data_IF_328181057317
#
_entry.id   IF_328181057317
#
_cell.length_a   1.000
_cell.length_b   1.000
_cell.length_c   1.000
_cell.angle_alpha   90.00
_cell.angle_beta   90.00
_cell.angle_gamma   90.00
#
_symmetry.space_group_name_H-M   'P 1'
#
loop_
_entity.id
_entity.type
_entity.pdbx_description
1 polymer ?
#
# COMPACT_ATOMS: atom_id res chain seq x y z
N UNK A 1 7.85 -71.85 -18.89
CA UNK A 1 8.43 -72.59 -19.58
C UNK A 1 9.51 -72.45 -18.34
N UNK A 2 9.33 -73.07 -17.21
CA UNK A 2 10.29 -74.02 -15.95
C UNK A 2 10.62 -72.57 -15.24
N UNK A 3 9.67 -72.94 -13.85
CA UNK A 3 10.34 -72.39 -12.63
C UNK A 3 11.69 -73.82 -12.00
N UNK A 4 12.46 -73.61 -11.22
CA UNK A 4 12.81 -74.18 -9.98
C UNK A 4 13.32 -73.35 -8.54
N UNK A 5 12.79 -72.88 -7.67
CA UNK A 5 12.60 -73.29 -6.42
C UNK A 5 14.06 -74.42 -5.98
N UNK A 6 14.50 -74.01 -4.45
CA UNK A 6 15.22 -74.14 -3.54
C UNK A 6 15.97 -72.92 -3.12
N UNK A 7 16.71 -73.27 -1.87
CA UNK A 7 16.13 -73.64 -0.63
C UNK A 7 16.70 -72.50 0.50
N UNK A 8 16.15 -72.87 1.54
CA UNK A 8 15.66 -72.47 2.83
C UNK A 8 17.43 -73.21 3.80
N UNK A 9 17.95 -72.31 4.61
CA UNK A 9 18.59 -72.43 5.28
C UNK A 9 18.57 -71.84 6.75
N UNK A 10 17.75 -72.49 7.82
CA UNK A 10 17.40 -72.02 9.31
C UNK A 10 18.99 -71.63 10.06
N UNK A 11 19.65 -70.50 10.11
CA UNK A 11 20.37 -70.24 11.35
C UNK A 11 20.14 -70.07 12.90
N UNK A 12 20.36 -71.30 13.45
CA UNK A 12 19.59 -70.88 15.22
C UNK A 12 20.84 -70.04 15.82
N UNK A 13 19.76 -69.18 15.86
CA UNK A 13 20.93 -67.95 16.82
C UNK A 13 20.57 -67.86 18.24
N UNK A 14 21.25 -68.42 19.36
CA UNK A 14 21.19 -68.32 20.85
C UNK A 14 20.74 -67.38 21.61
N UNK A 15 19.27 -66.99 21.76
CA UNK A 15 19.71 -65.54 22.79
C UNK A 15 20.44 -66.25 23.86
N UNK A 16 20.93 -65.42 24.24
CA UNK A 16 21.44 -64.55 25.95
C UNK A 16 20.45 -63.68 26.46
N UNK A 17 20.16 -64.13 27.35
CA UNK A 17 18.69 -63.70 28.10
C UNK A 17 20.16 -62.91 29.28
N UNK A 18 20.40 -61.52 28.83
CA UNK A 18 20.44 -60.61 29.68
C UNK A 18 19.62 -60.21 30.85
N UNK A 19 19.53 -60.31 32.26
CA UNK A 19 18.69 -59.83 33.04
C UNK A 19 19.06 -58.01 33.01
N UNK A 20 17.69 -57.38 33.25
CA UNK A 20 17.77 -56.21 33.22
C UNK A 20 18.27 -55.22 34.94
N UNK A 21 19.21 -54.93 34.69
CA UNK A 21 20.38 -53.97 36.12
C UNK A 21 19.00 -53.14 36.05
N UNK A 22 18.35 -53.24 37.28
CA UNK A 22 18.06 -51.78 38.16
C UNK A 22 18.56 -50.97 38.15
N UNK A 23 18.04 -50.22 37.76
CA UNK A 23 18.98 -49.00 38.07
C UNK A 23 18.15 -47.69 38.89
N UNK A 24 18.89 -47.65 40.09
CA UNK A 24 18.96 -46.58 41.15
C UNK A 24 18.00 -45.95 40.96
N UNK A 25 16.65 -45.66 42.05
CA UNK A 25 15.70 -44.81 41.75
C UNK A 25 15.95 -43.45 41.95
N UNK A 26 17.10 -43.28 42.77
CA UNK A 26 17.74 -41.22 42.33
C UNK A 26 18.31 -40.89 41.48
N UNK A 27 19.03 -42.23 40.48
CA UNK A 27 19.76 -41.73 39.75
C UNK A 27 18.26 -41.42 38.10
N UNK A 28 17.14 -42.63 38.28
CA UNK A 28 16.03 -41.87 37.42
C UNK A 28 15.35 -40.39 37.69
N UNK A 29 14.96 -39.84 39.16
CA UNK A 29 14.84 -38.76 39.24
C UNK A 29 16.01 -37.60 39.02
N UNK A 30 16.91 -37.91 39.00
CA UNK A 30 18.17 -37.10 37.87
C UNK A 30 18.16 -36.71 36.80
N UNK A 31 18.01 -37.87 35.76
CA UNK A 31 17.46 -38.05 34.67
C UNK A 31 16.32 -37.24 34.02
N UNK A 32 15.23 -37.47 34.83
CA UNK A 32 13.75 -36.94 34.59
C UNK A 32 13.79 -35.22 34.56
N UNK A 33 14.69 -34.89 35.82
CA UNK A 33 14.64 -33.73 36.23
C UNK A 33 15.88 -32.76 34.55
N UNK A 34 16.67 -33.55 34.47
CA UNK A 34 17.83 -33.26 33.37
C UNK A 34 16.62 -32.93 32.19
N UNK A 35 16.23 -33.93 31.98
CA UNK A 35 15.61 -34.32 30.42
C UNK A 35 14.39 -33.23 30.35
N UNK A 36 13.56 -32.81 31.82
CA UNK A 36 12.32 -31.95 32.01
C UNK A 36 13.14 -30.56 31.75
N UNK A 37 14.46 -30.50 32.43
CA UNK A 37 15.24 -28.69 32.28
C UNK A 37 15.46 -28.74 30.86
N UNK A 38 15.91 -29.33 30.29
CA UNK A 38 16.59 -29.10 28.80
C UNK A 38 14.97 -29.28 28.23
N UNK A 39 13.96 -30.20 28.11
CA UNK A 39 13.06 -29.68 27.14
C UNK A 39 12.13 -28.16 27.62
N UNK A 40 12.20 -27.73 28.84
CA UNK A 40 11.58 -26.17 28.94
C UNK A 40 13.01 -25.44 28.31
N UNK A 41 14.05 -25.97 28.41
CA UNK A 41 15.07 -25.10 27.41
C UNK A 41 14.86 -25.05 25.92
N UNK A 42 14.51 -26.27 25.61
CA UNK A 42 13.83 -26.01 23.99
C UNK A 42 12.70 -25.69 24.14
N UNK A 43 11.86 -25.83 24.80
CA UNK A 43 10.58 -25.25 24.60
C UNK A 43 10.73 -23.46 24.74
N UNK A 44 11.31 -22.67 25.51
CA UNK A 44 11.85 -21.64 25.57
C UNK A 44 12.18 -20.93 24.05
N UNK A 45 13.36 -22.10 23.64
CA UNK A 45 14.22 -21.62 22.31
C UNK A 45 13.43 -21.68 20.78
N UNK A 46 12.47 -22.09 21.31
CA UNK A 46 11.53 -22.63 20.12
C UNK A 46 9.96 -21.44 19.75
N UNK A 47 9.88 -20.46 20.59
CA UNK A 47 8.68 -19.63 20.71
C UNK A 47 9.54 -18.32 20.47
N UNK A 48 10.95 -17.76 19.89
CA UNK A 48 10.71 -16.73 18.62
C UNK A 48 10.23 -16.77 17.25
N UNK A 49 9.45 -16.56 16.67
CA UNK A 49 8.73 -16.64 15.63
C UNK A 49 10.05 -16.07 14.60
N UNK A 50 10.83 -16.81 13.72
CA UNK A 50 12.11 -16.56 13.13
C UNK A 50 11.51 -15.38 11.86
N UNK A 51 10.13 -14.35 12.35
CA UNK A 51 10.05 -13.23 11.62
C UNK A 51 9.87 -12.46 12.14
N UNK A 52 10.44 -12.16 13.32
CA UNK A 52 10.48 -10.80 14.32
C UNK A 52 11.85 -10.56 13.85
N UNK A 53 11.88 -9.85 12.98
CA UNK A 53 13.53 -9.01 12.15
C UNK A 53 13.45 -7.76 13.43
N UNK A 54 14.68 -7.46 13.38
CA UNK A 54 14.80 -6.27 14.21
C UNK A 54 13.94 -5.56 13.66
N UNK A 55 12.83 -4.76 14.05
CA UNK A 55 12.24 -3.86 13.78
C UNK A 55 12.45 -2.17 14.64
N UNK A 56 12.70 -1.37 13.62
CA UNK A 56 13.04 -0.06 14.04
C UNK A 56 13.94 1.00 13.67
N UNK A 57 14.44 2.29 13.90
CA UNK A 57 15.16 3.35 13.21
C UNK A 57 16.44 3.11 13.44
N UNK A 58 17.05 2.84 12.37
CA UNK A 58 18.85 3.58 12.45
C UNK A 58 18.99 4.93 12.33
N UNK A 59 19.66 5.76 12.80
CA UNK A 59 20.19 7.14 12.87
C UNK A 59 21.51 7.06 12.52
N UNK A 60 21.95 8.58 11.64
CA UNK A 60 22.44 8.95 11.27
C UNK A 60 22.93 10.93 11.65
N UNK A 61 23.94 10.52 11.29
CA UNK A 61 24.05 12.52 11.71
C UNK A 61 24.94 12.71 11.12
N UNK A 62 24.51 13.77 10.32
CA UNK A 62 25.75 14.86 9.32
C UNK A 62 25.72 16.24 9.44
N UNK A 63 27.11 16.28 9.84
CA UNK A 63 27.33 17.73 10.30
C UNK A 63 27.99 18.39 9.12
N UNK A 64 28.38 17.71 7.97
CA UNK A 64 29.12 18.73 6.92
C UNK A 64 28.58 20.11 6.65
N UNK A 65 27.56 20.76 7.10
CA UNK A 65 27.44 22.19 7.62
C UNK A 65 28.09 22.58 8.22
N UNK A 66 28.47 22.34 9.28
CA UNK A 66 29.09 22.56 10.47
C UNK A 66 30.09 22.00 11.35
N UNK A 67 31.03 21.70 10.03
CA UNK A 67 32.41 20.76 10.58
C UNK A 67 33.51 21.67 11.56
N UNK A 68 32.99 22.69 12.10
CA UNK A 68 34.22 23.29 12.84
C UNK A 68 33.26 23.08 13.92
N UNK A 69 32.55 22.30 14.24
CA UNK A 69 31.86 22.64 15.90
C UNK A 69 32.08 21.38 16.36
N UNK A 70 32.68 20.72 17.40
CA UNK A 70 32.62 19.58 18.07
C UNK A 70 31.67 18.82 18.48
N UNK A 71 31.53 17.79 18.03
CA UNK A 71 30.17 17.41 18.60
C UNK A 71 30.05 16.36 19.83
N UNK A 72 29.80 16.98 20.76
CA UNK A 72 29.49 16.42 22.33
C UNK A 72 28.27 15.83 22.54
N UNK A 73 27.46 16.13 24.05
CA UNK A 73 26.38 15.19 24.19
C UNK A 73 25.02 15.68 23.05
N UNK A 74 24.38 14.23 22.71
CA UNK A 74 23.62 14.24 21.75
C UNK A 74 22.24 13.72 22.53
N UNK A 75 21.37 14.44 22.18
CA UNK A 75 19.86 14.41 22.95
C UNK A 75 19.20 14.20 21.45
N UNK A 76 18.70 12.78 21.41
CA UNK A 76 17.72 12.19 20.31
C UNK A 76 16.30 12.44 20.80
N UNK A 77 15.24 13.18 20.14
CA UNK A 77 13.87 12.96 20.18
C UNK A 77 13.01 12.22 18.92
N UNK A 78 12.23 11.85 19.56
CA UNK A 78 11.39 11.23 18.56
C UNK A 78 10.17 11.05 18.91
N UNK A 79 9.47 12.16 17.49
CA UNK A 79 7.71 12.28 17.47
C UNK A 79 6.91 11.34 17.34
N UNK A 80 5.98 11.07 17.60
CA UNK A 80 5.12 9.87 16.99
C UNK A 80 4.36 10.79 15.55
N UNK A 81 3.28 10.35 14.90
CA UNK A 81 2.54 10.59 14.37
C UNK A 81 1.15 11.40 14.89
N UNK A 82 1.17 12.87 14.76
CA UNK A 82 0.59 14.19 15.32
C UNK A 82 1.23 14.86 16.37
N UNK A 83 2.73 14.92 16.68
CA UNK A 83 3.52 15.75 16.51
C UNK A 83 3.91 15.58 18.34
N UNK A 84 3.41 14.82 19.10
CA UNK A 84 3.95 14.45 20.70
C UNK A 84 5.14 13.11 20.79
N UNK A 85 5.71 13.44 21.72
CA UNK A 85 6.91 12.84 21.84
C UNK A 85 6.33 11.73 22.32
N UNK A 86 7.57 10.55 21.40
CA UNK A 86 7.39 9.23 21.57
C UNK A 86 8.57 8.38 22.25
N UNK A 87 9.70 9.23 22.11
CA UNK A 87 10.54 8.47 22.84
C UNK A 87 12.01 9.90 22.96
N UNK A 88 12.75 9.55 23.96
CA UNK A 88 13.76 10.39 23.77
C UNK A 88 15.22 9.12 24.53
N UNK A 89 16.13 9.93 24.23
CA UNK A 89 17.31 9.17 24.55
C UNK A 89 18.18 10.10 24.36
N UNK A 90 19.65 9.73 25.16
CA UNK A 90 20.88 10.37 25.48
C UNK A 90 22.14 9.46 24.87
N UNK A 91 23.35 10.34 24.03
CA UNK A 91 24.26 9.71 23.29
C UNK A 91 25.63 10.79 23.58
N UNK A 92 26.66 9.80 24.26
CA UNK A 92 28.32 10.58 24.35
C UNK A 92 28.33 11.36 23.62
N UNK A 93 28.49 11.02 22.01
CA UNK A 93 29.04 10.66 21.15
C UNK A 93 28.64 10.22 19.50
N UNK A 94 28.56 10.54 18.55
CA UNK A 94 27.83 10.57 17.09
C UNK A 94 28.23 8.61 16.85
N UNK A 95 29.15 8.16 17.35
CA UNK A 95 29.09 6.74 17.51
C UNK A 95 28.03 5.99 18.05
N UNK A 96 27.79 6.35 19.56
CA UNK A 96 26.56 5.89 19.66
C UNK A 96 25.47 5.82 19.82
N UNK A 97 24.87 6.83 18.96
CA UNK A 97 23.92 6.50 18.05
C UNK A 97 23.93 5.92 16.87
N UNK A 98 24.66 6.01 16.32
CA UNK A 98 24.95 5.51 14.78
C UNK A 98 24.70 3.86 15.18
N UNK A 99 25.44 3.43 16.48
CA UNK A 99 25.45 2.19 16.55
C UNK A 99 24.51 1.44 17.46
N UNK A 100 23.71 1.99 17.53
CA UNK A 100 22.01 1.90 17.96
C UNK A 100 21.06 1.76 17.30
N UNK A 101 20.41 0.70 17.25
CA UNK A 101 18.54 0.53 16.91
C UNK A 101 17.68 0.95 17.94
N UNK A 102 17.10 1.72 17.39
CA UNK A 102 15.75 2.96 18.13
C UNK A 102 14.59 1.20 17.79
N UNK A 103 14.47 0.47 18.29
CA UNK A 103 12.81 -0.43 18.31
C UNK A 103 11.70 0.72 17.96
N UNK A 104 10.71 0.75 16.60
CA UNK A 104 9.49 1.47 16.70
C UNK A 104 8.79 0.37 16.75
N UNK A 105 7.74 0.55 16.50
CA UNK A 105 6.16 0.23 15.41
C UNK A 105 6.71 0.71 14.07
N UNK A 106 5.60 0.11 13.59
CA UNK A 106 5.30 0.41 11.83
C UNK A 106 4.73 2.08 12.13
N UNK A 107 5.41 3.20 11.29
CA UNK A 107 4.38 4.42 11.69
C UNK A 107 5.44 5.43 11.17
N UNK A 108 4.97 6.59 10.86
CA UNK A 108 5.95 7.70 10.86
C UNK A 108 5.97 8.54 11.80
N UNK A 109 7.64 8.89 11.57
CA UNK A 109 8.16 9.75 13.19
C UNK A 109 8.64 11.02 12.45
N UNK A 110 8.84 12.22 13.29
CA UNK A 110 9.83 12.94 13.16
C UNK A 110 10.72 12.67 14.05
N UNK A 111 12.36 12.95 13.73
CA UNK A 111 13.00 12.70 14.57
C UNK A 111 14.36 14.04 14.39
N UNK A 112 14.15 14.46 16.10
CA UNK A 112 14.46 15.38 16.14
C UNK A 112 16.68 15.21 17.07
N UNK A 113 17.55 15.94 16.38
CA UNK A 113 18.72 15.88 17.29
C UNK A 113 18.97 17.18 17.88
N UNK A 114 19.44 17.22 18.83
CA UNK A 114 20.27 18.24 19.68
C UNK A 114 21.76 18.16 20.00
N UNK A 115 22.24 19.01 19.92
CA UNK A 115 24.43 18.29 20.26
C UNK A 115 24.65 19.86 21.45
N UNK A 116 24.95 19.55 22.06
CA UNK A 116 26.05 20.64 22.88
C UNK A 116 24.98 21.86 23.69
N UNK A 117 23.78 21.17 24.11
CA UNK A 117 22.76 21.59 24.76
C UNK A 117 23.08 21.40 26.33
N UNK A 118 23.13 22.45 26.93
CA UNK A 118 23.69 22.61 28.59
C UNK A 118 22.72 21.95 29.27
N UNK A 119 21.49 22.07 29.04
CA UNK A 119 20.33 21.97 30.04
C UNK A 119 19.58 20.97 29.37
N UNK A 120 18.89 19.81 30.58
CA UNK A 120 17.20 19.19 30.12
C UNK A 120 16.27 20.06 29.42
N UNK A 121 15.94 19.81 27.99
CA UNK A 121 14.54 20.79 27.88
C UNK A 121 13.58 20.32 29.16
N UNK A 122 13.13 21.82 29.31
CA UNK A 122 11.96 21.75 30.49
C UNK A 122 10.62 21.12 29.90
N UNK A 123 10.54 21.82 28.69
CA UNK A 123 9.25 21.11 28.02
C UNK A 123 9.49 20.73 26.61
N UNK A 124 9.21 19.45 26.09
CA UNK A 124 9.69 18.81 24.72
C UNK A 124 8.77 17.35 24.15
N UNK A 125 7.36 17.67 24.92
CA UNK A 125 6.01 16.84 24.86
C UNK A 125 5.28 17.04 23.26
N UNK A 126 5.71 18.12 22.12
CA UNK A 126 5.80 18.53 21.54
C UNK A 126 7.09 19.08 20.42
N UNK A 127 7.09 18.51 18.98
CA UNK A 127 8.23 19.69 18.05
C UNK A 127 8.24 20.72 18.40
N UNK A 128 7.11 21.80 18.31
CA UNK A 128 7.20 23.07 18.46
C UNK A 128 7.80 23.84 20.16
N UNK A 129 7.57 22.39 21.13
CA UNK A 129 8.03 22.99 22.25
C UNK A 129 9.35 22.63 22.54
N UNK A 130 9.70 21.76 21.72
CA UNK A 130 10.99 21.71 21.74
C UNK A 130 11.76 22.96 20.85
N UNK A 131 11.23 23.25 19.73
CA UNK A 131 11.79 24.18 19.10
C UNK A 131 11.71 25.41 19.98
N UNK A 132 11.12 26.07 20.28
CA UNK A 132 10.54 26.87 21.17
C UNK A 132 11.59 27.32 22.63
N UNK A 133 11.55 26.03 22.90
CA UNK A 133 13.06 25.56 23.74
C UNK A 133 14.34 25.93 23.32
N UNK A 134 14.78 25.57 22.31
CA UNK A 134 15.71 25.66 21.27
C UNK A 134 16.31 27.32 21.19
N UNK A 135 15.25 27.76 20.49
CA UNK A 135 14.96 29.30 20.82
C UNK A 135 15.80 29.75 22.02
N UNK A 136 15.77 29.18 23.00
CA UNK A 136 15.97 30.11 24.56
C UNK A 136 17.34 29.88 24.59
N UNK A 137 17.51 28.67 24.32
CA UNK A 137 18.84 27.82 24.82
C UNK A 137 19.96 28.51 24.00
N UNK A 138 19.54 28.41 22.44
CA UNK A 138 20.83 29.39 22.18
C UNK A 138 20.93 30.42 21.76
N UNK A 139 20.20 31.58 22.86
CA UNK A 139 20.84 32.48 23.86
C UNK A 139 21.67 32.92 24.14
N UNK A 140 22.06 31.40 24.78
CA UNK A 140 23.21 30.84 25.64
C UNK A 140 24.30 30.24 25.29
N UNK A 141 23.98 29.83 24.10
CA UNK A 141 25.12 28.63 23.62
C UNK A 141 25.30 28.64 22.79
N UNK A 142 26.98 28.63 21.87
CA UNK A 142 27.47 29.08 20.96
C UNK A 142 27.58 28.18 19.78
N UNK A 143 27.79 26.44 20.45
CA UNK A 143 28.30 25.78 19.51
C UNK A 143 27.07 24.82 19.54
N UNK A 144 25.23 25.49 19.89
CA UNK A 144 24.83 24.39 19.61
C UNK A 144 24.59 23.99 18.57
N UNK A 145 23.82 22.55 18.03
CA UNK A 145 23.80 21.95 17.04
C UNK A 145 22.36 21.49 16.92
N UNK A 146 21.69 21.58 15.69
CA UNK A 146 20.26 20.96 16.01
C UNK A 146 20.19 20.44 14.70
N UNK A 147 19.16 19.20 14.36
CA UNK A 147 18.58 18.85 13.19
C UNK A 147 17.48 18.02 13.66
N UNK A 148 16.55 18.09 12.02
CA UNK A 148 15.46 17.36 12.23
C UNK A 148 15.11 16.51 10.82
N UNK A 149 14.77 15.00 10.58
CA UNK A 149 14.20 14.20 10.12
C UNK A 149 12.58 13.45 9.89
N UNK A 150 12.48 12.91 8.92
CA UNK A 150 11.26 12.57 8.96
C UNK A 150 11.68 11.12 8.69
N UNK A 151 10.74 9.80 9.34
CA UNK A 151 11.33 8.76 8.64
C UNK A 151 10.21 7.66 8.88
N UNK A 152 9.52 6.94 7.69
CA UNK A 152 8.73 5.71 7.47
C UNK A 152 8.78 4.33 8.20
N UNK A 153 9.03 4.14 9.46
CA UNK A 153 9.20 2.62 9.92
C UNK A 153 8.09 1.61 9.39
N UNK A 154 8.98 1.00 8.82
CA UNK A 154 8.12 -0.18 8.11
C UNK A 154 7.72 -1.32 8.45
N UNK A 155 6.66 -2.26 8.25
CA UNK A 155 6.44 -3.40 9.55
C UNK A 155 7.75 -4.45 9.48
N UNK A 156 8.91 -4.45 8.34
CA UNK A 156 9.96 -5.45 8.06
C UNK A 156 10.94 -4.83 8.30
N UNK A 157 11.60 -5.04 9.35
CA UNK A 157 13.23 -4.22 8.61
C UNK A 157 13.70 -2.94 9.59
N UNK A 158 15.00 -2.64 8.99
CA UNK A 158 15.54 -1.21 9.80
C UNK A 158 15.12 0.04 8.80
N UNK A 159 14.79 1.02 9.46
CA UNK A 159 14.53 1.95 8.36
C UNK A 159 15.83 3.20 8.91
N UNK A 160 16.74 3.30 7.64
CA UNK A 160 17.73 4.22 7.79
C UNK A 160 16.96 5.98 7.65
N UNK A 161 17.21 7.07 8.86
CA UNK A 161 17.40 8.42 9.14
C UNK A 161 18.85 8.64 8.65
N UNK A 162 18.85 9.88 8.25
CA UNK A 162 20.07 11.06 8.63
C UNK A 162 19.64 12.08 8.81
N UNK A 163 20.08 12.52 9.85
CA UNK A 163 19.89 13.69 10.51
C UNK A 163 20.56 14.57 9.78
N UNK A 164 20.44 16.07 9.30
CA UNK A 164 21.93 16.89 8.63
C UNK A 164 21.49 18.08 9.81
N UNK A 165 22.71 18.59 10.25
CA UNK A 165 22.86 19.65 11.48
C UNK A 165 22.93 20.75 10.86
N UNK A 166 22.23 21.86 11.92
CA UNK A 166 22.87 23.23 11.50
C UNK A 166 23.32 23.57 12.87
N UNK A 167 23.96 25.35 12.52
CA UNK A 167 23.71 25.92 14.13
C UNK A 167 23.06 26.26 14.88
N UNK A 168 22.72 26.54 15.97
CA UNK A 168 21.48 27.04 16.18
C UNK A 168 20.23 26.13 16.35
N UNK A 169 19.28 26.61 16.49
CA UNK A 169 17.47 26.31 16.23
C UNK A 169 17.80 25.62 14.86
N UNK A 170 16.66 24.38 14.34
CA UNK A 170 16.19 23.91 13.48
C UNK A 170 15.24 24.61 12.97
N UNK A 171 15.62 25.59 11.40
CA UNK A 171 14.30 25.98 11.02
C UNK A 171 13.12 25.10 10.26
N UNK A 172 11.99 25.48 10.96
CA UNK A 172 10.81 24.90 10.23
C UNK A 172 10.57 25.91 8.92
N UNK A 173 10.74 25.50 7.87
CA UNK A 173 9.85 26.41 6.35
C UNK A 173 8.50 25.64 6.04
N UNK A 174 7.60 26.36 5.68
CA UNK A 174 6.28 25.85 5.57
C UNK A 174 6.36 25.59 4.23
N UNK A 175 6.53 24.62 3.44
CA UNK A 175 6.18 24.10 1.48
C UNK A 175 4.38 24.26 1.47
N UNK A 176 3.54 25.21 1.05
CA UNK A 176 2.53 24.84 0.79
C UNK A 176 2.02 24.85 -0.98
N UNK A 177 1.73 23.52 -1.12
CA UNK A 177 1.33 23.23 -2.31
C UNK A 177 -0.03 22.91 -2.84
N UNK A 178 -0.82 24.02 -3.33
CA UNK A 178 -2.03 23.85 -4.38
C UNK A 178 -2.51 23.36 -5.58
N UNK A 179 -3.02 22.32 -4.96
CA UNK A 179 -3.21 20.86 -5.99
C UNK A 179 -4.29 21.36 -6.80
N UNK A 180 -4.20 20.94 -8.06
CA UNK A 180 -5.47 20.61 -8.97
C UNK A 180 -5.48 19.42 -8.97
N UNK A 181 -6.20 18.75 -8.73
CA UNK A 181 -6.81 17.03 -9.12
C UNK A 181 -6.72 17.52 -10.76
N UNK A 182 -6.82 16.25 -11.32
CA UNK A 182 -7.19 16.06 -12.86
C UNK A 182 -8.63 16.20 -13.11
N UNK A 183 -9.27 16.96 -13.54
CA UNK A 183 -10.74 17.13 -14.18
C UNK A 183 -11.64 15.95 -14.44
N UNK A 184 -12.53 15.42 -13.82
CA UNK A 184 -13.33 14.23 -14.52
C UNK A 184 -14.56 14.23 -13.87
N UNK A 185 -16.04 14.51 -14.70
CA UNK A 185 -16.78 13.57 -14.59
C UNK A 185 -17.13 12.18 -15.40
N UNK A 186 -16.59 11.37 -15.17
CA UNK A 186 -16.42 9.90 -15.63
C UNK A 186 -17.59 9.66 -15.13
N UNK A 187 -18.84 9.12 -15.62
CA UNK A 187 -20.22 8.54 -15.48
C UNK A 187 -19.61 7.34 -14.31
N UNK A 188 -20.35 7.49 -13.53
CA UNK A 188 -20.35 6.37 -12.03
C UNK A 188 -20.40 4.62 -12.34
N UNK A 189 -19.97 4.07 -11.53
CA UNK A 189 -20.25 2.83 -11.72
C UNK A 189 -21.54 2.06 -10.78
N UNK A 190 -22.08 3.26 -10.05
CA UNK A 190 -23.20 2.83 -9.26
C UNK A 190 -24.15 3.95 -9.84
N UNK A 191 -25.23 3.64 -10.28
CA UNK A 191 -26.98 4.27 -10.08
C UNK A 191 -26.85 5.49 -8.69
N UNK A 192 -27.09 6.54 -8.85
CA UNK A 192 -27.44 7.05 -7.53
C UNK A 192 -28.28 6.65 -6.61
N UNK A 193 -29.30 6.08 -7.15
CA UNK A 193 -30.46 5.20 -5.87
C UNK A 193 -29.79 4.17 -5.15
N UNK A 194 -28.60 3.59 -5.82
CA UNK A 194 -27.76 2.56 -4.67
C UNK A 194 -26.64 3.70 -4.03
N UNK A 195 -26.35 4.18 -4.50
CA UNK A 195 -25.05 5.30 -3.48
C UNK A 195 -26.12 5.49 -2.23
N UNK A 196 -27.67 5.69 -2.33
CA UNK A 196 -28.19 6.19 -0.72
C UNK A 196 -28.61 4.57 -0.23
N UNK A 197 -27.86 3.51 -0.62
CA UNK A 197 -28.20 2.40 0.33
C UNK A 197 -27.31 2.01 0.87
N UNK A 198 -25.63 2.15 0.33
CA UNK A 198 -24.30 2.12 1.07
C UNK A 198 -24.44 2.75 1.80
N UNK A 199 -24.75 2.93 3.29
CA UNK A 199 -24.11 3.00 4.53
C UNK A 199 -22.67 2.43 4.98
N UNK A 200 -21.80 2.73 3.54
CA UNK A 200 -20.32 2.83 3.33
C UNK A 200 -19.59 4.18 3.97
N UNK A 201 -18.83 3.81 5.07
CA UNK A 201 -17.90 4.77 5.55
C UNK A 201 -17.75 5.85 4.42
N UNK A 202 -17.58 7.19 4.11
CA UNK A 202 -17.43 8.11 3.08
C UNK A 202 -16.13 7.75 2.87
N UNK A 203 -15.59 8.14 1.59
CA UNK A 203 -14.41 8.12 1.22
C UNK A 203 -14.04 9.61 0.55
N UNK A 204 -12.70 10.03 1.74
CA UNK A 204 -12.33 11.30 1.20
C UNK A 204 -11.06 11.29 0.85
N UNK A 205 -10.44 12.25 0.32
CA UNK A 205 -9.33 12.47 -0.59
C UNK A 205 -7.76 12.29 0.55
N UNK A 206 -7.38 11.44 -0.15
CA UNK A 206 -5.51 11.14 1.18
C UNK A 206 -4.61 11.99 0.09
N UNK A 207 -3.92 13.12 0.74
CA UNK A 207 -2.20 13.08 -0.27
C UNK A 207 -1.25 12.65 0.41
N UNK A 208 -0.05 11.65 0.05
CA UNK A 208 0.89 11.18 0.19
C UNK A 208 2.12 11.86 -0.56
N UNK A 209 3.08 12.91 0.27
CA UNK A 209 4.09 13.43 0.11
C UNK A 209 5.65 12.59 0.22
N UNK A 210 6.32 12.94 -0.73
CA UNK A 210 7.30 11.95 -0.50
C UNK A 210 8.68 13.13 -0.67
N UNK A 211 9.52 13.92 0.45
CA UNK A 211 10.28 14.49 -0.42
C UNK A 211 11.36 13.69 -0.37
N UNK A 212 12.49 13.79 -1.16
CA UNK A 212 14.17 13.27 -0.72
C UNK A 212 14.90 14.90 -1.02
N UNK A 213 16.26 14.86 -0.44
CA UNK A 213 17.20 15.52 -0.26
C UNK A 213 17.42 15.86 -2.47
N UNK A 214 18.04 17.10 -2.50
CA UNK A 214 17.61 16.49 -4.13
C UNK A 214 18.62 15.90 -4.58
N UNK A 215 18.66 15.59 -6.06
CA UNK A 215 19.40 14.52 -6.58
C UNK A 215 19.92 13.22 -6.10
N UNK A 216 19.36 13.03 -4.49
CA UNK A 216 19.22 11.51 -3.75
C UNK A 216 18.10 10.96 -4.02
N UNK A 217 17.68 9.78 -3.29
CA UNK A 217 16.87 8.71 -3.02
C UNK A 217 16.73 8.31 -1.45
N UNK A 218 17.64 9.79 -0.67
CA UNK A 218 17.80 9.84 0.88
C UNK A 218 15.45 10.31 0.62
N UNK A 219 15.10 9.50 1.54
CA UNK A 219 14.01 10.64 2.28
C UNK A 219 14.39 11.07 3.02
N UNK A 220 13.62 12.22 3.35
CA UNK A 220 13.84 13.30 4.03
C UNK A 220 12.22 13.67 4.82
N UNK A 221 11.51 13.52 3.99
CA UNK A 221 9.84 13.09 4.40
C UNK A 221 9.13 12.53 3.64
N UNK A 222 7.77 11.10 4.43
CA UNK A 222 7.33 10.64 3.82
C UNK A 222 6.09 11.03 4.76
N UNK A 223 4.90 11.27 4.11
CA UNK A 223 4.03 12.02 5.12
C UNK A 223 2.47 11.88 3.83
N UNK A 224 1.51 11.18 5.07
CA UNK A 224 0.14 10.94 4.63
C UNK A 224 -0.49 12.07 5.34
N UNK A 225 -1.41 13.17 4.41
CA UNK A 225 -2.40 14.04 4.63
C UNK A 225 -3.24 14.37 4.09
N UNK A 226 -4.45 15.15 4.77
CA UNK A 226 -5.81 15.33 4.56
C UNK A 226 -5.84 16.75 3.33
N UNK A 227 -5.97 16.72 2.74
CA UNK A 227 -5.57 18.07 1.65
C UNK A 227 -6.71 19.14 2.34
N UNK A 228 -6.74 20.08 2.37
CA UNK A 228 -7.74 21.34 2.63
C UNK A 228 -8.53 21.75 1.57
N UNK A 229 -9.83 21.32 1.59
CA UNK A 229 -10.59 22.02 -0.01
C UNK A 229 -10.50 23.85 0.26
N UNK A 230 -10.32 23.94 -1.13
CA UNK A 230 -10.56 25.87 -1.09
C UNK A 230 -11.75 25.86 -2.09
N UNK A 231 -11.67 27.29 -1.81
CA UNK A 231 -13.26 27.75 -2.52
C UNK A 231 -12.80 28.24 -3.78
N UNK A 232 -11.83 27.94 -4.53
CA UNK A 232 -11.38 27.92 -5.85
C UNK A 232 -11.10 26.65 -6.98
N UNK A 233 -12.06 25.68 -5.45
CA UNK A 233 -11.89 24.34 -6.00
C UNK A 233 -10.28 23.38 -6.04
N UNK A 234 -9.78 24.03 -5.61
CA UNK A 234 -8.17 23.43 -5.37
C UNK A 234 -8.09 22.49 -4.00
N UNK A 235 -7.16 21.91 -3.76
CA UNK A 235 -6.70 21.50 -2.46
C UNK A 235 -5.40 22.08 -1.72
N UNK A 236 -5.42 21.96 -0.69
CA UNK A 236 -3.97 22.74 -0.41
C UNK A 236 -3.71 21.92 1.24
N UNK A 237 -2.13 21.88 0.59
CA UNK A 237 -1.19 20.81 1.94
C UNK A 237 -0.39 21.69 2.09
N UNK A 238 0.04 21.96 3.34
CA UNK A 238 0.61 21.82 4.17
C UNK A 238 2.14 21.34 4.58
N UNK A 239 3.28 21.44 4.48
CA UNK A 239 4.06 20.48 4.98
C UNK A 239 5.43 21.75 5.32
N UNK A 240 5.88 20.74 6.55
CA UNK A 240 7.03 21.50 7.47
C UNK A 240 8.00 20.79 7.46
N UNK A 241 9.33 21.47 6.97
CA UNK A 241 10.50 20.74 7.17
C UNK A 241 12.12 21.89 6.99
N UNK A 242 13.00 21.54 6.93
CA UNK A 242 13.94 22.39 7.24
C UNK A 242 14.73 23.11 5.87
N UNK A 243 14.66 24.21 5.61
CA UNK A 243 15.70 24.87 4.59
C UNK A 243 16.26 23.70 4.13
N UNK A 244 15.96 24.01 2.44
CA UNK A 244 16.87 23.08 1.74
C UNK A 244 16.40 22.93 -0.03
N UNK A 245 16.78 22.16 -0.60
CA UNK A 245 16.50 21.33 -1.62
C UNK A 245 16.49 19.80 -1.89
N UNK A 246 15.16 20.01 -2.54
CA UNK A 246 13.88 19.02 -2.42
C UNK A 246 13.81 18.01 -4.05
N UNK A 247 13.83 16.86 -4.04
CA UNK A 247 13.11 15.79 -4.58
C UNK A 247 11.27 16.15 -4.47
N UNK A 248 10.68 16.34 -4.74
CA UNK A 248 8.98 16.24 -4.36
C UNK A 248 8.43 14.81 -5.58
N UNK A 249 7.79 14.01 -4.67
CA UNK A 249 6.56 13.17 -5.31
C UNK A 249 5.26 13.36 -4.73
N UNK A 250 4.63 13.48 -4.98
CA UNK A 250 3.09 13.28 -4.65
C UNK A 250 1.61 12.08 -5.31
N UNK A 251 1.48 11.80 -4.58
CA UNK A 251 0.60 10.54 -4.92
C UNK A 251 -0.80 11.02 -3.80
N UNK A 252 -2.26 11.18 -4.73
CA UNK A 252 -3.70 11.43 -4.37
C UNK A 252 -4.16 10.35 -4.74
N UNK A 253 -4.75 9.73 -3.53
CA UNK A 253 -5.99 8.56 -3.69
C UNK A 253 -7.61 8.99 -2.83
N UNK A 254 -8.00 7.92 -2.75
CA UNK A 254 -9.17 7.93 -1.45
C UNK A 254 -8.88 6.99 -0.33
N UNK A 255 -9.37 7.68 1.08
CA UNK A 255 -8.67 6.48 2.53
C UNK A 255 -10.55 6.74 2.76
N UNK A 256 -10.56 6.04 3.40
CA UNK A 256 -11.96 5.62 4.19
C UNK A 256 -11.81 7.14 5.46
N UNK A 257 -12.76 7.43 5.24
CA UNK A 257 -13.16 8.46 6.39
C UNK A 257 -13.01 9.04 8.20
N UNK A 258 -13.24 7.38 8.28
CA UNK A 258 -13.28 6.51 9.42
C UNK A 258 -11.90 6.40 9.64
N UNK A 259 -10.36 6.28 8.46
CA UNK A 259 -9.01 5.78 8.88
C UNK A 259 -8.52 6.98 7.93
N UNK A 260 -8.26 8.26 7.31
CA UNK A 260 -8.34 9.73 6.74
C UNK A 260 -6.61 8.99 5.98
N UNK A 261 -5.98 8.95 6.95
CA UNK A 261 -4.83 8.54 6.41
C UNK A 261 -4.04 7.08 6.42
N UNK A 262 -4.75 6.10 5.92
CA UNK A 262 -4.30 4.80 5.99
C UNK A 262 -4.65 4.44 4.80
N UNK A 263 -3.63 3.33 4.31
CA UNK A 263 -3.99 2.87 2.74
C UNK A 263 -5.25 1.98 3.05
N UNK A 264 -5.99 2.28 1.62
CA UNK A 264 -7.14 1.57 0.95
C UNK A 264 -7.26 0.86 0.28
N UNK A 265 -6.68 1.86 -1.47
CA UNK A 265 -6.64 0.74 -2.71
C UNK A 265 -5.45 0.34 -2.88
N UNK A 266 -4.77 1.85 -2.42
CA UNK A 266 -2.59 1.54 -2.68
C UNK A 266 -2.26 1.60 -1.28
N UNK A 267 -1.08 0.81 -1.59
CA UNK A 267 0.26 0.72 -1.04
C UNK A 267 1.12 1.78 -1.10
N UNK A 268 1.57 3.21 -0.28
CA UNK A 268 2.25 3.92 -0.30
C UNK A 268 3.37 4.25 0.66
N UNK A 269 4.07 2.77 0.75
CA UNK A 269 5.32 3.12 1.70
C UNK A 269 6.38 4.00 1.00
N UNK A 270 6.20 3.81 -0.23
CA UNK A 270 7.58 4.11 -1.33
C UNK A 270 6.72 4.82 -2.08
N UNK A 271 6.94 5.88 -2.98
CA UNK A 271 6.29 6.98 -4.23
C UNK A 271 7.10 6.01 -5.09
N UNK A 272 8.24 5.58 -4.92
CA UNK A 272 9.11 4.75 -6.35
C UNK A 272 8.22 3.53 -6.50
N UNK A 273 7.42 2.85 -6.17
CA UNK A 273 6.70 1.59 -5.83
C UNK A 273 5.53 1.84 -5.19
N UNK A 274 4.53 2.56 -5.32
CA UNK A 274 3.13 2.54 -5.30
C UNK A 274 2.45 0.69 -5.51
N UNK A 275 1.84 0.15 -5.19
CA UNK A 275 1.40 -1.15 -5.37
C UNK A 275 -0.44 -0.92 -4.65
N UNK A 276 -0.69 -1.86 -6.19
CA UNK A 276 -2.87 -1.54 -5.61
C UNK A 276 -2.94 -2.99 -4.61
N UNK A 277 -3.98 -2.60 -3.73
CA UNK A 277 -4.08 -3.35 -2.62
C UNK A 277 -4.49 -4.74 -3.77
N UNK A 278 -4.38 -5.83 -3.41
CA UNK A 278 -4.43 -6.85 -4.27
C UNK A 278 -5.68 -8.19 -3.62
N UNK A 279 -5.55 -7.97 -2.21
CA UNK A 279 -6.36 -8.92 -1.34
C UNK A 279 -6.78 -8.08 0.28
N UNK A 280 -8.39 -7.96 -0.10
CA UNK A 280 -8.94 -8.05 -1.01
C UNK A 280 -9.15 -6.92 -2.23
N UNK A 281 -9.06 -7.70 -3.12
CA UNK A 281 -9.12 -6.72 -4.52
C UNK A 281 -10.54 -6.39 -4.65
N UNK A 282 -10.45 -5.10 -5.18
CA UNK A 282 -11.65 -4.21 -5.15
C UNK A 282 -11.92 -3.45 -6.50
N UNK A 283 -12.62 -3.80 -7.21
CA UNK A 283 -13.65 -3.16 -8.09
C UNK A 283 -14.56 -2.18 -8.35
N UNK A 284 -15.24 -1.65 -8.95
CA UNK A 284 -16.70 -1.06 -9.38
C UNK A 284 -16.83 0.14 -8.37
N UNK A 285 -15.80 0.74 -7.98
CA UNK A 285 -15.88 2.05 -7.02
C UNK A 285 -15.02 2.90 -8.16
N UNK A 286 -15.68 4.00 -7.93
CA UNK A 286 -14.72 5.66 -8.09
C UNK A 286 -14.17 5.75 -7.66
N UNK A 287 -13.74 5.54 -5.76
CA UNK A 287 -12.59 5.59 -5.88
C UNK A 287 -11.16 5.38 -5.35
N UNK A 288 -11.00 4.15 -6.70
CA UNK A 288 -9.86 3.86 -6.80
C UNK A 288 -9.12 4.99 -7.66
N UNK A 289 -10.23 5.74 -8.32
CA UNK A 289 -9.16 7.11 -8.95
C UNK A 289 -7.84 7.61 -7.29
N UNK A 290 -6.77 7.89 -8.94
CA UNK A 290 -5.48 8.73 -7.91
C UNK A 290 -4.75 9.25 -8.95
N UNK A 291 -3.97 10.35 -7.86
CA UNK A 291 -3.82 10.86 -9.26
C UNK A 291 -1.66 11.12 -8.80
N UNK A 292 -1.20 11.62 -9.68
CA UNK A 292 0.69 11.98 -9.00
C UNK A 292 1.11 13.07 -9.53
N UNK A 293 1.94 13.35 -9.02
CA UNK A 293 3.06 14.28 -9.44
C UNK A 293 4.17 14.25 -8.98
N UNK A 294 5.14 14.71 -9.62
CA UNK A 294 6.90 14.38 -8.98
C UNK A 294 7.29 16.11 -9.98
N UNK A 295 8.40 16.48 -9.32
CA UNK A 295 9.11 17.49 -9.30
C UNK A 295 10.81 17.63 -8.58
N UNK A 296 11.42 17.41 -9.72
CA UNK A 296 12.83 17.65 -9.00
C UNK A 296 13.59 19.04 -8.44
N UNK A 297 14.50 19.05 -7.60
CA UNK A 297 15.07 20.61 -6.91
C UNK A 297 14.20 21.75 -6.75
N UNK A 298 13.79 21.22 -6.19
CA UNK A 298 12.51 22.44 -5.62
C UNK A 298 13.56 23.30 -4.48
N UNK A 299 13.37 24.15 -3.89
CA UNK A 299 13.93 24.79 -3.19
C UNK A 299 13.01 25.41 -2.54
N UNK A 300 13.47 25.76 -1.00
CA UNK A 300 12.41 25.43 0.20
C UNK A 300 13.89 26.52 0.97
N UNK A 301 13.16 27.70 1.08
CA UNK A 301 14.06 29.07 1.75
C UNK A 301 13.15 29.37 3.25
N UNK A 302 13.94 29.67 3.89
CA UNK A 302 13.66 30.02 5.79
C UNK A 302 11.94 30.77 5.06
N UNK A 303 11.70 31.65 4.53
CA UNK A 303 10.17 32.38 3.82
C UNK A 303 9.38 31.18 4.24
N UNK A 304 9.88 30.00 3.62
CA UNK A 304 8.90 29.09 2.95
C UNK A 304 8.58 29.02 1.31
N UNK A 305 8.28 28.31 0.37
CA UNK A 305 7.81 28.24 -0.46
C UNK A 305 6.49 27.83 -1.06
N UNK A 306 5.58 28.00 -1.96
CA UNK A 306 4.58 28.22 -2.35
C UNK A 306 4.33 27.79 -4.02
N UNK A 307 3.68 26.41 -4.35
CA UNK A 307 4.04 25.93 -5.31
C UNK A 307 2.40 25.28 -5.97
N UNK A 308 1.91 25.92 -7.00
CA UNK A 308 0.40 25.21 -7.93
C UNK A 308 1.36 23.60 -8.65
N UNK A 309 0.36 22.91 -7.92
CA UNK A 309 0.90 21.32 -8.29
C UNK A 309 -0.31 21.23 -9.22
N UNK A 310 -0.15 21.32 -10.44
CA UNK A 310 -1.36 20.18 -11.60
C UNK A 310 -1.36 18.69 -11.86
N UNK A 311 -1.55 18.13 -10.89
CA UNK A 311 -1.50 16.36 -10.66
C UNK A 311 -2.05 15.34 -12.27
N UNK A 312 -1.44 14.35 -12.50
CA UNK A 312 -1.72 13.52 -13.34
C UNK A 312 -2.32 12.51 -12.83
N UNK A 313 -3.34 12.06 -13.97
CA UNK A 313 -3.64 10.66 -13.52
C UNK A 313 -2.81 9.88 -14.13
N UNK A 314 -2.94 8.44 -13.53
CA UNK A 314 -2.15 7.31 -14.27
C UNK A 314 -2.52 6.35 -14.14
N UNK A 315 -3.97 6.50 -14.10
CA UNK A 315 -5.18 5.33 -14.43
C UNK A 315 -6.02 5.96 -15.66
N UNK A 316 -6.60 4.53 -15.98
CA UNK A 316 -7.23 4.70 -17.28
C UNK A 316 -8.79 3.70 -16.76
N UNK A 317 -10.21 4.43 -16.65
CA UNK A 317 -10.91 3.60 -16.27
C UNK A 317 -11.41 2.68 -17.42
N UNK A 318 -12.46 1.67 -17.18
CA UNK A 318 -13.38 1.13 -18.19
C UNK A 318 -14.44 0.27 -17.41
N UNK A 319 -15.69 -0.30 -18.49
CA UNK A 319 -16.96 -0.59 -18.13
C UNK A 319 -17.00 -1.43 -18.94
N UNK A 320 -17.89 -2.59 -18.88
CA UNK A 320 -18.56 -3.97 -19.26
C UNK A 320 -20.01 -4.00 -19.20
N UNK A 321 -20.87 -3.41 -20.68
CA UNK A 321 -22.38 -3.12 -20.93
C UNK A 321 -22.54 -4.31 -21.16
N UNK A 322 -23.81 -4.98 -21.30
CA UNK A 322 -24.38 -6.13 -22.00
C UNK A 322 -25.33 -5.68 -22.60
N UNK A 323 -25.54 -5.76 -23.76
CA UNK A 323 -26.88 -4.94 -24.82
C UNK A 323 -27.56 -6.29 -25.44
N UNK A 324 -27.43 -7.39 -25.10
CA UNK A 324 -28.58 -8.11 -24.79
C UNK A 324 -29.53 -8.87 -24.18
N UNK A 325 -30.07 -7.61 -23.52
CA UNK A 325 -31.04 -8.05 -22.17
C UNK A 325 -32.35 -8.19 -22.61
N UNK A 326 -32.71 -7.63 -24.00
CA UNK A 326 -34.13 -8.23 -24.54
C UNK A 326 -34.29 -9.84 -25.22
N UNK A 327 -33.05 -10.27 -25.37
CA UNK A 327 -32.67 -11.68 -25.64
C UNK A 327 -32.94 -12.48 -24.26
N UNK A 328 -32.13 -12.04 -23.19
CA UNK A 328 -31.88 -12.57 -21.83
C UNK A 328 -33.60 -12.43 -21.67
N UNK A 329 -34.55 -12.04 -21.40
CA UNK A 329 -36.06 -11.47 -21.09
C UNK A 329 -37.14 -12.72 -21.82
N UNK A 330 -36.40 -12.68 -23.20
CA UNK A 330 -37.03 -14.15 -23.78
C UNK A 330 -36.90 -15.32 -23.17
N UNK A 331 -35.54 -15.55 -22.89
CA UNK A 331 -34.85 -16.84 -22.41
C UNK A 331 -35.31 -16.80 -21.15
N UNK A 332 -35.51 -15.81 -20.77
CA UNK A 332 -36.36 -15.94 -19.34
C UNK A 332 -37.95 -16.14 -18.97
N UNK A 333 -38.77 -16.03 -19.71
CA UNK A 333 -39.33 -16.02 -20.06
C UNK A 333 -40.05 -17.34 -20.52
N UNK A 334 -39.55 -17.38 -21.48
CA UNK A 334 -39.50 -19.27 -21.83
C UNK A 334 -39.00 -20.51 -21.10
N UNK A 335 -38.00 -19.94 -20.54
CA UNK A 335 -37.04 -21.34 -19.41
C UNK A 335 -36.74 -20.39 -18.12
N UNK A 336 -37.96 -20.00 -17.09
CA UNK A 336 -37.45 -19.48 -16.13
C UNK A 336 -36.47 -20.19 -15.19
N UNK A 337 -36.66 -21.62 -15.32
CA UNK A 337 -35.95 -22.22 -14.23
C UNK A 337 -34.38 -22.39 -14.58
N UNK A 338 -34.27 -22.00 -15.88
CA UNK A 338 -33.13 -21.86 -16.14
C UNK A 338 -32.20 -20.58 -16.33
N UNK A 339 -32.95 -19.70 -16.36
CA UNK A 339 -32.67 -18.19 -16.53
C UNK A 339 -33.49 -17.25 -15.55
N UNK A 340 -32.80 -17.45 -14.55
CA UNK A 340 -33.38 -16.12 -13.06
C UNK A 340 -33.33 -14.95 -13.60
N UNK A 341 -33.99 -14.39 -12.43
CA UNK A 341 -34.09 -12.84 -12.99
C UNK A 341 -32.61 -12.07 -13.13
N UNK A 342 -32.27 -10.99 -13.48
CA UNK A 342 -31.23 -10.35 -13.83
C UNK A 342 -30.52 -9.79 -12.26
N UNK A 343 -31.44 -9.54 -11.29
CA UNK A 343 -31.07 -9.40 -9.90
C UNK A 343 -30.69 -10.64 -9.28
N UNK A 344 -31.01 -11.77 -9.89
CA UNK A 344 -30.06 -12.67 -9.21
C UNK A 344 -29.06 -13.51 -10.01
N UNK A 345 -28.29 -12.37 -10.83
CA UNK A 345 -27.32 -13.04 -11.38
C UNK A 345 -25.89 -12.90 -10.50
N UNK A 346 -25.08 -13.38 -10.53
CA UNK A 346 -23.43 -12.45 -10.59
C UNK A 346 -22.67 -12.66 -11.75
N UNK A 347 -21.90 -11.86 -12.06
CA UNK A 347 -20.79 -11.64 -12.98
C UNK A 347 -19.13 -11.67 -12.08
N UNK A 348 -18.74 -12.32 -12.69
CA UNK A 348 -17.29 -12.41 -12.38
C UNK A 348 -16.65 -12.29 -13.05
N UNK A 349 -15.54 -11.27 -13.69
CA UNK A 349 -14.66 -10.56 -14.50
C UNK A 349 -12.91 -11.18 -13.72
N UNK A 350 -12.32 -11.99 -14.23
CA UNK A 350 -10.80 -12.32 -14.70
C UNK A 350 -10.53 -11.71 -15.43
N UNK A 351 -8.98 -11.25 -15.34
CA UNK A 351 -7.71 -10.35 -15.76
C UNK A 351 -7.09 -11.67 -16.47
N UNK A 352 -6.65 -12.07 -17.66
CA UNK A 352 -6.22 -12.72 -18.58
C UNK A 352 -4.70 -12.63 -18.23
N UNK A 353 -3.66 -13.29 -17.51
CA UNK A 353 -2.08 -13.01 -17.88
C UNK A 353 -1.97 -11.89 -16.45
N UNK A 354 -1.30 -11.14 -16.88
CA UNK A 354 -0.57 -10.06 -15.53
C UNK A 354 -1.41 -8.77 -15.88
N UNK A 355 -1.67 -8.55 -14.98
CA UNK A 355 -2.41 -7.19 -14.55
C UNK A 355 -1.91 -5.91 -13.47
N UNK A 356 -1.02 -5.00 -14.31
CA UNK A 356 -0.69 -3.35 -13.92
C UNK A 356 -0.50 -3.64 -12.63
N UNK A 357 -0.30 -3.46 -11.42
CA UNK A 357 -0.28 -3.40 -10.11
C UNK A 357 1.12 -2.45 -9.38
N UNK A 358 1.85 -1.97 -10.06
CA UNK A 358 2.38 -1.03 -9.46
C UNK A 358 2.96 0.09 -9.86
N UNK A 359 3.01 1.27 -9.71
CA UNK A 359 3.28 2.32 -10.20
C UNK A 359 4.43 3.49 -9.43
N UNK A 360 5.90 4.02 -10.35
CA UNK A 360 6.46 4.92 -9.64
C UNK A 360 6.32 5.92 -10.33
N UNK A 361 6.06 6.90 -9.17
CA UNK A 361 5.60 8.18 -8.94
C UNK A 361 6.85 9.34 -10.03
N UNK A 362 8.09 9.11 -9.80
CA UNK A 362 9.54 9.72 -10.03
C UNK A 362 9.14 9.03 -11.61
N UNK A 363 8.91 8.25 -12.48
CA UNK A 363 9.28 7.90 -13.53
C UNK A 363 7.84 8.20 -14.16
N UNK A 364 6.56 8.29 -13.69
CA UNK A 364 5.46 8.28 -13.85
C UNK A 364 5.24 7.25 -14.74
N UNK A 365 5.39 6.08 -14.57
CA UNK A 365 5.44 4.87 -15.29
C UNK A 365 5.36 3.48 -14.24
N UNK A 366 3.99 2.77 -14.92
CA UNK A 366 3.56 1.42 -14.10
C UNK A 366 5.41 0.32 -13.88
N UNK A 367 5.54 -0.08 -12.94
CA UNK A 367 6.44 -0.78 -12.88
C UNK A 367 6.54 -2.22 -12.03
N UNK A 368 5.50 -2.59 -11.73
CA UNK A 368 5.08 -4.52 -11.50
C UNK A 368 3.74 -4.68 -12.17
N UNK A 369 3.35 -5.96 -12.17
CA UNK A 369 2.13 -6.88 -12.49
C UNK A 369 2.28 -7.75 -11.58
N UNK A 370 0.94 -8.08 -11.65
CA UNK A 370 0.49 -9.30 -10.92
C UNK A 370 -0.60 -9.89 -11.68
N UNK A 371 -0.75 -11.58 -11.31
CA UNK A 371 -1.60 -12.55 -12.22
C UNK A 371 -2.23 -12.68 -11.14
N UNK A 372 -3.59 -13.35 -11.64
CA UNK A 372 -5.01 -14.07 -10.93
C UNK A 372 -5.78 -13.04 -10.42
N UNK A 373 -5.43 -11.68 -10.93
CA UNK A 373 -6.72 -10.96 -10.26
C UNK A 373 -8.33 -10.93 -10.79
N UNK A 374 -9.30 -11.10 -10.10
CA UNK A 374 -10.57 -11.49 -10.31
C UNK A 374 -11.43 -10.08 -9.61
N UNK A 375 -12.58 -9.57 -9.46
CA UNK A 375 -13.83 -9.39 -9.04
C UNK A 375 -15.02 -9.41 -9.35
N UNK A 376 -15.98 -9.66 -8.42
CA UNK A 376 -17.48 -9.94 -9.07
C UNK A 376 -18.09 -8.76 -8.68
N UNK A 377 -19.62 -9.04 -9.28
CA UNK A 377 -20.41 -7.87 -9.36
C UNK A 377 -21.54 -8.52 -9.17
N UNK A 378 -22.43 -8.30 -7.91
CA UNK A 378 -23.55 -8.89 -7.84
C UNK A 378 -24.90 -7.77 -7.73
N UNK A 379 -26.07 -8.59 -7.84
CA UNK A 379 -27.23 -7.35 -8.17
C UNK A 379 -26.98 -6.70 -9.76
N UNK A 380 -27.19 -6.92 -10.38
CA UNK A 380 -26.88 -6.23 -11.95
C UNK A 380 -27.69 -5.26 -12.26
N UNK A 381 -27.53 -3.64 -12.54
CA UNK A 381 -28.42 -3.05 -12.56
C UNK A 381 -28.60 -2.89 -13.88
N UNK A 382 -29.83 -2.67 -13.82
CA UNK A 382 -30.59 -2.55 -15.58
C UNK A 382 -31.26 -1.12 -16.04
N UNK A 383 -30.59 -0.71 -17.22
CA UNK A 383 -30.59 0.90 -17.55
C UNK A 383 -32.24 0.58 -18.42
N UNK A 384 -33.16 1.12 -18.16
CA UNK A 384 -34.62 0.93 -18.74
C UNK A 384 -35.04 1.62 -19.89
N UNK A 385 -34.01 2.55 -19.86
CA UNK A 385 -34.32 3.54 -21.28
C UNK A 385 -33.26 3.05 -22.23
N UNK A 386 -32.01 2.66 -21.71
CA UNK A 386 -31.09 1.90 -22.92
C UNK A 386 -30.86 0.56 -23.40
N UNK A 387 -31.71 0.18 -22.41
CA UNK A 387 -31.99 -1.29 -22.68
C UNK A 387 -30.49 -2.49 -22.57
N UNK A 388 -29.73 -1.49 -21.44
CA UNK A 388 -28.66 -2.33 -21.08
C UNK A 388 -28.10 -2.74 -19.68
N UNK A 389 -27.38 -3.69 -19.18
CA UNK A 389 -27.20 -3.83 -17.99
C UNK A 389 -25.38 -3.86 -17.40
N UNK A 390 -25.35 -2.91 -16.73
CA UNK A 390 -24.00 -2.72 -16.41
C UNK A 390 -23.52 -3.83 -15.50
N UNK A 391 -22.09 -4.71 -15.94
CA UNK A 391 -21.56 -5.94 -15.85
C UNK A 391 -20.28 -5.70 -14.76
N UNK A 392 -20.02 -4.43 -14.14
CA UNK A 392 -18.52 -4.13 -13.72
C UNK A 392 -17.86 -3.17 -14.69
N UNK A 393 -16.98 -2.96 -13.92
CA UNK A 393 -15.89 -2.34 -14.51
C UNK A 393 -14.79 -1.77 -13.52
N UNK A 394 -13.80 -1.55 -14.19
CA UNK A 394 -12.33 -0.82 -13.22
C UNK A 394 -11.75 0.20 -13.22
N UNK A 395 -10.46 0.37 -12.48
CA UNK A 395 -9.38 1.43 -12.68
C UNK A 395 -8.46 0.67 -13.32
N UNK A 396 -7.13 0.78 -14.07
CA UNK A 396 -6.23 -0.07 -14.33
C UNK A 396 -5.11 0.71 -14.63
N UNK A 397 -3.48 0.71 -14.69
CA UNK A 397 -2.61 1.52 -14.93
C UNK A 397 -2.22 1.10 -16.09
N UNK A 398 -1.78 2.56 -16.65
CA UNK A 398 -1.32 2.43 -17.91
C UNK A 398 -0.22 3.23 -18.06
N UNK A 399 0.68 2.43 -18.98
CA UNK A 399 1.83 2.15 -19.28
C UNK A 399 1.77 3.00 -20.66
N UNK A 400 2.40 4.20 -20.56
CA UNK A 400 2.00 5.48 -22.00
C UNK A 400 1.05 5.96 -22.12
N UNK A 401 0.42 6.25 -22.99
CA UNK A 401 -0.51 6.72 -23.64
C UNK A 401 -1.67 5.98 -24.00
N UNK A 402 -1.29 4.55 -24.27
CA UNK A 402 -2.21 3.48 -24.14
C UNK A 402 -2.16 2.29 -23.56
N UNK A 403 -2.51 0.83 -23.52
CA UNK A 403 -2.42 -0.21 -22.85
C UNK A 403 -3.70 -0.86 -23.32
N UNK A 404 -3.58 -1.89 -23.00
CA UNK A 404 -4.34 -3.40 -23.34
C UNK A 404 -4.11 -4.27 -21.68
N UNK A 405 -5.29 -4.95 -21.69
CA UNK A 405 -6.20 -5.91 -20.70
C UNK A 405 -6.62 -6.84 -21.65
N UNK A 406 -6.50 -8.02 -21.21
CA UNK A 406 -7.84 -9.24 -21.62
C UNK A 406 -8.48 -9.58 -20.20
N UNK A 407 -9.71 -9.88 -20.28
CA UNK A 407 -10.27 -10.47 -19.37
C UNK A 407 -11.31 -11.51 -20.13
N UNK A 408 -11.75 -12.67 -18.93
CA UNK A 408 -12.30 -13.65 -19.00
C UNK A 408 -14.07 -12.87 -17.61
N UNK A 409 -15.10 -12.65 -18.74
CA UNK A 409 -16.37 -12.38 -17.65
C UNK A 409 -17.08 -13.66 -17.82
N UNK A 410 -17.65 -14.03 -16.57
CA UNK A 410 -18.59 -15.49 -16.20
C UNK A 410 -19.69 -14.48 -15.99
N UNK A 411 -20.75 -15.29 -16.22
CA UNK A 411 -22.48 -15.03 -15.39
C UNK A 411 -22.89 -16.15 -15.14
N UNK A 412 -23.09 -15.96 -13.58
CA UNK A 412 -23.40 -17.24 -13.28
C UNK A 412 -25.01 -16.70 -12.55
N UNK A 413 -25.70 -17.74 -12.09
CA UNK A 413 -26.91 -17.79 -11.55
C UNK A 413 -26.18 -17.54 -9.70
N UNK A 414 -27.57 -17.32 -9.17
CA UNK A 414 -27.52 -17.90 -7.39
C UNK A 414 -27.33 -19.33 -6.44
N UNK A 415 -26.90 -19.96 -7.71
CA UNK A 415 -26.65 -21.90 -7.41
C UNK A 415 -25.28 -21.78 -7.85
N UNK A 416 -24.98 -20.80 -8.52
CA UNK A 416 -23.30 -21.35 -9.37
C UNK A 416 -22.99 -21.57 -10.35
N UNK A 417 -24.52 -21.68 -11.13
CA UNK A 417 -24.49 -22.33 -12.49
C UNK A 417 -24.12 -21.61 -13.33
N UNK A 418 -23.14 -21.64 -14.31
CA UNK A 418 -22.46 -20.91 -15.56
C UNK A 418 -23.41 -21.04 -16.61
N UNK A 419 -23.88 -19.37 -16.42
CA UNK A 419 -24.67 -19.15 -17.75
C UNK A 419 -24.09 -18.71 -18.65
N UNK A 420 -23.08 -17.96 -18.57
CA UNK A 420 -22.44 -17.22 -20.20
C UNK A 420 -21.11 -17.58 -19.67
N UNK A 421 -19.98 -17.83 -20.43
CA UNK A 421 -18.64 -17.08 -20.38
C UNK A 421 -18.17 -16.57 -21.83
N UNK A 422 -17.32 -15.62 -21.63
CA UNK A 422 -16.58 -14.97 -22.90
C UNK A 422 -15.29 -14.48 -22.26
N UNK A 423 -13.91 -15.27 -22.59
CA UNK A 423 -13.18 -14.81 -22.65
C UNK A 423 -12.55 -14.93 -23.89
N UNK A 424 -11.19 -13.55 -23.53
CA UNK A 424 -10.01 -13.06 -24.35
C UNK A 424 -10.95 -11.72 -24.83
N UNK A 425 -11.66 -11.26 -23.96
CA UNK A 425 -12.06 -9.94 -24.07
C UNK A 425 -10.96 -8.51 -23.75
N UNK A 426 -11.10 -8.20 -25.21
CA UNK A 426 -9.62 -7.43 -24.92
C UNK A 426 -10.29 -5.85 -24.87
N UNK A 427 -9.79 -5.44 -23.59
CA UNK A 427 -9.86 -4.02 -23.35
C UNK A 427 -8.59 -2.75 -23.81
N UNK A 428 -8.66 -2.50 -24.88
CA UNK A 428 -7.77 -1.37 -25.01
C UNK A 428 -8.60 -0.11 -24.45
N UNK A 429 -7.28 0.45 -23.17
CA UNK A 429 -7.62 1.79 -22.68
C UNK A 429 -6.54 2.47 -22.92
N UNK A 430 -6.75 4.21 -22.58
CA UNK A 430 -6.12 5.16 -22.95
C UNK A 430 -5.95 5.97 -21.15
N UNK A 431 -4.55 6.51 -21.39
CA UNK A 431 -4.67 7.28 -20.21
C UNK A 431 -5.77 8.35 -20.13
N UNK A 432 -6.05 8.77 -18.40
CA UNK A 432 -7.61 9.58 -18.00
C UNK A 432 -8.26 9.13 -19.32
N UNK A 433 -9.18 8.46 -19.62
CA UNK A 433 -10.06 8.30 -20.34
C UNK A 433 -10.85 6.73 -20.00
N UNK A 434 -12.47 6.70 -20.03
CA UNK A 434 -13.08 5.82 -19.95
C UNK A 434 -12.94 4.85 -21.28
N UNK A 435 -12.88 3.78 -21.24
CA UNK A 435 -13.47 2.60 -21.98
C UNK A 435 -14.92 2.27 -21.88
N UNK A 436 -16.02 2.33 -22.84
CA UNK A 436 -16.77 1.20 -22.75
C UNK A 436 -16.75 0.33 -23.50
N UNK A 437 -17.06 -0.99 -22.97
CA UNK A 437 -16.97 -2.50 -23.62
C UNK A 437 -18.76 -2.61 -23.78
N UNK A 438 -18.96 -3.02 -24.89
CA UNK A 438 -20.51 -3.52 -25.23
C UNK A 438 -20.27 -5.02 -25.70
N UNK A 439 -21.29 -5.73 -25.42
CA UNK A 439 -20.96 -7.05 -25.76
C UNK A 439 -22.54 -7.54 -25.81
N UNK A 440 -22.71 -9.27 -26.05
CA UNK A 440 -23.80 -9.98 -25.83
C UNK A 440 -23.29 -11.02 -24.30
N UNK A 441 -23.19 -10.52 -23.82
CA UNK A 441 -22.77 -11.29 -22.30
C UNK A 441 -23.31 -11.81 -21.64
N UNK A 442 -25.45 -11.66 -21.90
CA UNK A 442 -26.23 -11.89 -20.80
C UNK A 442 -26.78 -13.71 -21.57
N UNK A 443 -26.42 -13.92 -22.90
CA UNK A 443 -26.93 -14.88 -23.69
C UNK A 443 -26.22 -15.70 -24.69
N UNK A 444 -24.63 -15.12 -24.57
CA UNK A 444 -23.72 -15.77 -25.22
C UNK A 444 -23.38 -17.34 -24.85
N UNK A 445 -24.28 -18.28 -25.55
CA UNK A 445 -24.32 -19.35 -25.01
C UNK A 445 -23.32 -20.53 -25.49
N UNK A 446 -23.11 -21.52 -24.06
CA UNK A 446 -22.55 -21.94 -24.16
C UNK A 446 -23.05 -23.42 -24.99
N UNK A 447 -22.35 -23.15 -26.21
CA UNK A 447 -23.11 -24.16 -27.50
C UNK A 447 -22.39 -25.21 -27.54
N UNK A 448 -22.58 -26.55 -26.74
CA UNK A 448 -22.41 -27.71 -27.35
C UNK A 448 -20.89 -28.43 -27.51
N UNK A 449 -19.85 -28.03 -26.61
CA UNK A 449 -18.49 -27.79 -27.14
C UNK A 449 -17.99 -26.98 -28.02
N UNK A 450 -18.10 -25.79 -28.04
CA UNK A 450 -17.12 -24.70 -28.68
C UNK A 450 -18.00 -23.54 -28.46
N UNK A 451 -16.60 -22.74 -28.37
CA UNK A 451 -17.75 -21.33 -27.21
C UNK A 451 -17.45 -20.42 -28.83
N UNK A 452 -19.13 -20.13 -29.22
CA UNK A 452 -19.15 -20.10 -30.48
C UNK A 452 -19.08 -17.82 -29.58
N UNK A 453 -17.81 -17.63 -29.91
CA UNK A 453 -17.73 -15.88 -28.96
C UNK A 453 -18.56 -15.34 -30.49
N UNK A 454 -19.41 -14.75 -30.78
CA UNK A 454 -20.00 -14.04 -31.10
C UNK A 454 -19.36 -12.66 -30.65
N UNK A 455 -18.27 -12.20 -31.47
CA UNK A 455 -17.48 -11.23 -31.22
C UNK A 455 -17.72 -10.24 -32.26
N UNK A 456 -18.73 -10.22 -32.40
CA UNK A 456 -19.62 -8.84 -32.75
C UNK A 456 -19.75 -7.46 -31.97
N UNK A 457 -18.43 -7.11 -31.97
CA UNK A 457 -17.80 -5.86 -30.96
C UNK A 457 -18.89 -4.40 -31.52
N UNK A 458 -19.99 -4.32 -30.83
CA UNK A 458 -20.42 -3.10 -31.33
C UNK A 458 -19.58 -1.29 -30.78
N UNK A 459 -18.05 -1.65 -31.23
CA UNK A 459 -17.52 -0.85 -31.26
C UNK A 459 -17.14 -0.26 -29.79
N UNK A 460 -15.74 -0.14 -29.90
CA UNK A 460 -14.75 0.80 -28.26
C UNK A 460 -15.27 2.19 -28.71
N UNK A 461 -16.31 2.61 -27.56
CA UNK A 461 -16.12 4.29 -27.63
C UNK A 461 -15.36 4.61 -26.51
N UNK A 462 -13.95 5.04 -26.65
CA UNK A 462 -13.44 6.43 -25.76
C UNK A 462 -14.21 7.97 -25.84
N UNK A 463 -14.14 7.76 -24.98
CA UNK A 463 -15.30 9.06 -24.36
C UNK A 463 -13.89 9.89 -23.80
N UNK A 464 -13.78 11.35 -24.30
CA UNK A 464 -12.92 12.08 -24.21
C UNK A 464 -13.33 12.90 -22.91
N UNK A 465 -12.66 13.51 -21.84
CA UNK A 465 -13.01 14.41 -21.13
C UNK A 465 -12.51 15.66 -20.93
#
# INVERSE_FOLDING_TARGET
MFIPLWGSRAVTEKRNKVEPKTMNTKRRYIYLKICTLVMFVWLTACNRDPHEGERGMAVTIDNTQCPDVPIGAIKLYIYGTGGNLYATYNYADARGIASVLHPLEAGHYTVAVVINADEEAAETSTLTALHEWLEIEMSHETNLLSGIAEVNVTEDGISPVTVFLQRGVFTLSTLRLQLTLPVQKLPDYTPEESKTRAAGTANIIRCVAELCKAGTDIVVLHKAVTPVPQADGTYLVELELAEGSYDLRLWTDYARADNPLADTFYHTESLKAVTIVTKPYTANTDAKDAAYYNKSDITLSEEGATMNVQLQRPLAKYRLIAKDVETYRKLMEAKPDLYPPLKNLTVKVQYEGYFPSGFNVSTGKPNDAVGGISYSQVSLHYNDVDNEVLLGGDWVLVNGTESLVNVTVTVTDNLGNTLCRASGVKINYQNSHLTTVYGNFLTAGINKGGIDINTEWSGIYNVWF
#
